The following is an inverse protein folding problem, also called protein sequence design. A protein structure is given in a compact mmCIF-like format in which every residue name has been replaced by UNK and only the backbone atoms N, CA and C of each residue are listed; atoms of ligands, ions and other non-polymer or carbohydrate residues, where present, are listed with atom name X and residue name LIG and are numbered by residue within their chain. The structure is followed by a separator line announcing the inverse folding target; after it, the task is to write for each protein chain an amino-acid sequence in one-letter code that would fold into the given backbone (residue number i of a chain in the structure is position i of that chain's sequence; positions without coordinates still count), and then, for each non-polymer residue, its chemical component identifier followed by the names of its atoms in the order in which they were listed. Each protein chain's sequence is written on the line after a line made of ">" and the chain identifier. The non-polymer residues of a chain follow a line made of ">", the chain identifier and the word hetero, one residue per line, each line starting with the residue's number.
data_IF_081214388920
#
_entry.id   IF_081214388920
#
_cell.length_a   1.000
_cell.length_b   1.000
_cell.length_c   1.000
_cell.angle_alpha   90.00
_cell.angle_beta   90.00
_cell.angle_gamma   90.00
#
_symmetry.space_group_name_H-M   'P 1'
#
loop_
_entity.id
_entity.type
_entity.pdbx_description
1 polymer ?
#
# COMPACT_ATOMS: atom_id res chain seq x y z
N UNK A 1 -21.01 -31.22 2.58
CA UNK A 1 -19.73 -31.93 3.28
C UNK A 1 -19.18 -30.64 3.07
N UNK A 2 -18.10 -30.48 3.76
CA UNK A 2 -17.55 -29.48 3.79
C UNK A 2 -15.90 -29.75 3.51
N UNK A 3 -15.51 -29.48 2.45
CA UNK A 3 -13.88 -29.47 2.01
C UNK A 3 -13.25 -27.84 2.02
N UNK A 4 -12.99 -28.08 3.64
CA UNK A 4 -12.15 -27.05 4.12
C UNK A 4 -10.32 -27.57 3.32
N UNK A 5 -9.91 -26.48 2.78
CA UNK A 5 -8.60 -26.68 2.34
C UNK A 5 -8.33 -25.05 2.20
N UNK A 6 -8.06 -24.31 3.15
CA UNK A 6 -7.48 -23.44 3.70
C UNK A 6 -6.53 -23.48 4.53
N UNK A 7 -5.43 -24.65 4.02
CA UNK A 7 -4.12 -25.00 4.41
C UNK A 7 -3.51 -23.22 4.47
N UNK A 8 -3.93 -22.19 5.84
CA UNK A 8 -2.93 -21.58 6.21
C UNK A 8 -1.59 -21.72 6.31
N UNK A 9 -0.82 -21.68 5.13
CA UNK A 9 0.75 -21.79 5.46
C UNK A 9 1.32 -21.12 6.76
N UNK A 10 1.09 -22.03 7.84
CA UNK A 10 1.72 -21.26 9.02
C UNK A 10 3.37 -21.87 8.53
N UNK A 11 3.96 -20.72 7.64
CA UNK A 11 5.56 -20.74 7.94
C UNK A 11 5.84 -19.95 8.70
N UNK A 12 6.46 -19.76 9.71
CA UNK A 12 7.21 -18.82 10.21
C UNK A 12 7.98 -18.16 9.35
N UNK A 13 7.53 -17.16 8.45
CA UNK A 13 8.28 -16.23 7.97
C UNK A 13 8.25 -15.38 8.75
N UNK A 14 10.22 -15.17 8.82
CA UNK A 14 10.45 -14.16 9.32
C UNK A 14 10.12 -12.46 8.85
N UNK A 15 9.14 -12.27 8.35
CA UNK A 15 8.57 -10.92 7.42
C UNK A 15 7.48 -10.85 7.54
N UNK A 16 6.88 -9.74 7.87
CA UNK A 16 5.37 -9.67 7.86
C UNK A 16 4.77 -9.70 6.79
N UNK A 17 3.45 -10.78 6.00
CA UNK A 17 3.22 -10.80 4.99
C UNK A 17 2.56 -9.60 4.44
N UNK A 18 2.70 -8.74 4.37
CA UNK A 18 2.37 -7.17 3.79
C UNK A 18 3.87 -6.68 3.27
N UNK A 19 5.04 -7.23 3.88
CA UNK A 19 6.30 -6.73 2.88
C UNK A 19 6.49 -7.41 2.26
N UNK A 20 6.06 -9.18 1.73
CA UNK A 20 5.66 -9.80 0.41
C UNK A 20 5.27 -9.55 -0.60
N UNK A 21 6.07 -8.80 -1.30
CA UNK A 21 5.60 -9.04 -2.87
C UNK A 21 5.44 -9.88 -3.65
N UNK A 22 4.04 -9.85 -4.98
CA UNK A 22 4.01 -11.41 -5.61
C UNK A 22 5.18 -11.24 -6.91
N UNK A 23 5.65 -12.21 -7.12
CA UNK A 23 6.46 -12.34 -7.81
C UNK A 23 6.13 -12.35 -9.22
N UNK A 24 4.44 -12.19 -9.76
CA UNK A 24 4.04 -12.07 -10.89
C UNK A 24 3.74 -10.52 -10.82
N UNK A 25 3.31 -9.95 -11.89
CA UNK A 25 2.86 -8.57 -12.03
C UNK A 25 1.73 -8.29 -11.91
N UNK A 26 1.51 -7.49 -10.67
CA UNK A 26 -0.27 -7.13 -11.04
C UNK A 26 -0.74 -5.75 -10.77
N UNK A 27 -1.70 -5.49 -11.55
CA UNK A 27 -2.25 -4.12 -11.47
C UNK A 27 -2.43 -3.20 -10.44
N UNK A 28 -2.65 -2.20 -10.63
CA UNK A 28 -3.02 -0.71 -9.90
C UNK A 28 -4.38 -1.33 -9.23
N UNK A 29 -5.29 -1.81 -9.76
CA UNK A 29 -6.55 -1.97 -8.80
C UNK A 29 -6.25 -3.55 -7.82
N UNK A 30 -5.41 -4.01 -8.29
CA UNK A 30 -4.72 -5.34 -7.77
C UNK A 30 -4.16 -4.94 -6.18
N UNK A 31 -2.82 -3.97 -6.46
CA UNK A 31 -2.34 -3.75 -5.40
C UNK A 31 -3.25 -2.73 -4.99
N UNK A 32 -4.13 -2.22 -4.74
CA UNK A 32 -4.54 -1.03 -4.29
C UNK A 32 -5.37 -1.62 -3.17
N UNK A 33 -6.31 -3.01 -3.45
CA UNK A 33 -6.65 -3.56 -2.50
C UNK A 33 -5.80 -4.75 -1.63
N UNK A 34 -4.52 -4.68 -1.59
CA UNK A 34 -3.48 -4.67 -0.34
C UNK A 34 -3.07 -4.75 1.10
N UNK A 35 -3.38 -5.50 1.95
CA UNK A 35 -3.41 -5.15 3.23
C UNK A 35 -2.19 -5.93 3.93
N UNK A 36 -1.46 -4.76 4.56
CA UNK A 36 0.04 -5.19 5.20
C UNK A 36 -0.61 -5.44 6.55
N UNK A 37 -1.45 -4.96 7.24
CA UNK A 37 -1.72 -5.33 8.89
C UNK A 37 -3.43 -5.09 8.62
N UNK A 38 -4.40 -5.97 9.39
CA UNK A 38 -5.84 -6.02 9.66
C UNK A 38 -5.63 -6.58 10.93
N UNK A 39 -5.52 -5.99 12.03
CA UNK A 39 -5.59 -6.62 13.24
C UNK A 39 -5.82 -5.55 14.63
N UNK A 40 -6.45 -5.66 15.70
CA UNK A 40 -6.85 -4.94 16.68
C UNK A 40 -5.16 -4.82 17.20
N UNK A 41 -5.39 -3.37 17.51
CA UNK A 41 -3.91 -2.69 18.04
C UNK A 41 -4.48 -2.94 20.03
N UNK A 42 -3.12 -2.47 20.56
CA UNK A 42 -2.70 -3.22 22.30
C UNK A 42 -4.37 -2.41 22.90
N UNK A 43 -4.79 -0.68 22.35
CA UNK A 43 -5.99 -0.75 22.89
C UNK A 43 -7.27 -1.00 22.59
N UNK A 44 -6.99 -2.07 21.62
CA UNK A 44 -8.67 -2.61 21.17
C UNK A 44 -9.36 -1.85 19.65
N UNK A 45 -8.70 -0.89 19.24
CA UNK A 45 -8.74 0.10 18.62
C UNK A 45 -8.26 -0.96 17.06
N UNK A 46 -9.23 -1.39 15.94
CA UNK A 46 -8.86 -2.10 14.88
C UNK A 46 -7.99 -1.62 13.28
N UNK A 47 -6.63 -1.93 13.26
CA UNK A 47 -6.02 -0.64 12.37
C UNK A 47 -5.70 -1.86 11.45
N UNK A 48 -6.08 -1.05 9.98
CA UNK A 48 -6.00 -1.54 8.87
C UNK A 48 -4.80 -0.68 8.15
N UNK A 49 -3.71 -1.49 7.51
CA UNK A 49 -2.69 -0.54 6.82
C UNK A 49 -2.59 -0.83 5.48
N UNK A 50 -2.85 -0.41 4.48
CA UNK A 50 -2.35 -0.77 3.33
C UNK A 50 -1.17 -1.04 3.15
N UNK A 51 -0.93 -2.20 1.57
CA UNK A 51 0.62 -2.64 1.35
C UNK A 51 1.11 -1.97 0.38
N UNK A 52 0.26 -0.66 -0.02
CA UNK A 52 1.15 0.02 -1.45
C UNK A 52 -0.32 1.36 -0.98
N UNK A 53 0.48 2.66 -1.74
CA UNK A 53 -0.34 3.70 -2.20
C UNK A 53 -0.75 3.92 -3.37
N UNK A 54 -2.06 4.50 -3.24
CA UNK A 54 -2.13 4.83 -5.04
C UNK A 54 -1.81 6.05 -4.72
N UNK A 55 -0.99 6.65 -5.93
CA UNK A 55 -0.69 8.02 -6.25
C UNK A 55 -0.87 8.38 -7.86
N UNK A 56 -1.56 9.53 -7.68
CA UNK A 56 -1.58 10.29 -9.12
C UNK A 56 -0.03 10.69 -9.48
N UNK A 57 0.83 10.45 -10.56
CA UNK A 57 1.41 11.04 -10.97
C UNK A 57 1.29 12.54 -12.12
N UNK A 58 1.71 13.55 -11.98
CA UNK A 58 1.90 14.57 -12.13
C UNK A 58 3.02 14.68 -13.71
N UNK A 59 2.48 15.51 -14.89
CA UNK A 59 1.48 16.12 -14.87
C UNK A 59 -0.02 15.29 -15.90
N UNK A 60 0.90 14.03 -15.94
CA UNK A 60 -0.08 13.19 -16.91
C UNK A 60 -0.98 12.52 -16.24
N UNK A 61 -1.28 12.19 -15.05
CA UNK A 61 -1.95 11.71 -14.04
C UNK A 61 -2.30 10.46 -14.08
N UNK A 62 -0.73 9.53 -14.99
CA UNK A 62 -0.51 8.17 -14.60
C UNK A 62 -1.11 7.90 -13.08
N UNK A 63 -2.08 7.09 -12.97
CA UNK A 63 -1.98 6.19 -11.08
C UNK A 63 -0.46 5.02 -11.19
N UNK A 64 0.02 5.40 -9.97
CA UNK A 64 1.02 4.53 -9.36
C UNK A 64 0.70 4.03 -7.85
N UNK A 65 0.98 2.74 -8.03
CA UNK A 65 0.66 1.78 -6.71
C UNK A 65 1.85 1.60 -6.26
N UNK A 66 2.35 2.93 -4.88
CA UNK A 66 3.92 2.52 -4.34
C UNK A 66 3.98 1.81 -2.94
N UNK A 67 4.59 0.98 -2.97
CA UNK A 67 4.65 0.17 -1.93
C UNK A 67 5.56 0.64 -0.62
N UNK A 68 4.64 0.51 0.72
CA UNK A 68 4.70 1.30 1.85
C UNK A 68 6.24 1.43 2.26
N UNK A 69 7.19 0.48 2.25
CA UNK A 69 8.35 -0.14 2.54
C UNK A 69 9.67 0.53 1.49
N UNK A 70 8.93 -0.34 0.17
CA UNK A 70 10.37 0.01 -0.47
C UNK A 70 10.30 0.77 -1.58
N UNK A 71 9.25 1.38 -2.03
CA UNK A 71 8.97 2.99 -2.40
C UNK A 71 9.13 4.29 -1.59
N UNK A 72 9.51 4.34 -0.52
CA UNK A 72 9.51 5.27 0.30
C UNK A 72 10.23 6.33 0.16
N UNK A 73 11.20 6.92 -1.06
CA UNK A 73 11.88 7.63 -1.79
C UNK A 73 11.02 8.73 -2.41
N UNK A 74 9.80 7.83 -3.05
CA UNK A 74 9.55 8.13 -4.20
C UNK A 74 7.80 8.66 -3.39
N UNK A 75 7.62 7.82 -2.78
CA UNK A 75 6.38 8.51 -1.74
C UNK A 75 7.01 9.90 -1.19
N UNK A 76 7.90 9.59 -0.62
CA UNK A 76 8.43 11.24 -0.17
C UNK A 76 8.85 12.34 -1.49
N UNK A 77 9.15 11.86 -2.36
CA UNK A 77 8.84 12.74 -3.36
C UNK A 77 7.67 13.13 -4.22
N UNK A 78 6.98 12.14 -4.01
CA UNK A 78 5.02 12.54 -4.35
C UNK A 78 4.72 13.13 -2.98
N UNK A 79 4.87 13.57 -2.05
CA UNK A 79 4.60 14.35 -0.98
C UNK A 79 5.55 15.71 -1.36
N UNK A 80 6.74 15.49 -1.54
CA UNK A 80 7.39 16.86 -1.29
C UNK A 80 7.11 17.60 -2.96
N UNK A 81 6.51 16.84 -4.09
CA UNK A 81 5.83 17.49 -5.10
C UNK A 81 4.48 18.16 -5.12
N UNK A 82 3.72 17.42 -4.13
CA UNK A 82 2.34 17.53 -3.63
C UNK A 82 2.09 18.45 -2.69
N UNK A 83 3.09 20.03 -3.56
CA UNK A 83 2.93 21.50 -2.44
C UNK A 83 1.42 22.06 -2.53
N UNK A 84 0.66 22.68 -1.92
CA UNK A 84 -0.33 23.37 -1.89
C UNK A 84 -0.07 24.59 -2.00
N UNK A 85 -0.54 25.18 -2.61
CA UNK A 85 -0.71 27.11 -2.76
C UNK A 85 -1.58 27.55 -1.58
N UNK A 86 -1.95 28.65 -1.37
CA UNK A 86 -2.25 29.35 0.02
C UNK A 86 -4.03 28.72 0.43
N UNK A 87 -4.48 28.56 -1.06
CA UNK A 87 -6.25 28.17 -1.10
C UNK A 87 -6.20 26.38 -1.25
N UNK A 88 -5.33 25.82 -0.85
CA UNK A 88 -4.63 24.47 -0.57
C UNK A 88 -5.17 23.49 -1.92
N UNK A 89 -4.79 24.18 -3.33
CA UNK A 89 -4.35 23.54 -4.38
C UNK A 89 -3.30 22.62 -4.67
N UNK A 90 -3.51 21.55 -5.64
CA UNK A 90 -1.74 20.95 -5.79
C UNK A 90 -1.20 21.90 -6.84
N UNK A 91 -0.04 22.22 -6.34
CA UNK A 91 0.83 23.18 -7.47
C UNK A 91 1.69 22.16 -7.84
N UNK A 92 2.46 22.04 -8.88
CA UNK A 92 3.73 21.31 -9.54
C UNK A 92 4.63 22.58 -9.88
N UNK A 93 5.75 21.89 -9.71
CA UNK A 93 7.19 22.42 -9.95
C UNK A 93 8.33 22.29 -11.36
#
# INVERSE_FOLDING_TARGET
>A
MNNNNDKEKETHAAVNPGDVIADEQETVEEKSKQVAVDSPDITGDHIKVPTYFVVEEPPDGEEKALHHVKDAEEISDVIRQARVDEEGNRTWR
#
